data_IF_242528516645
#
_entry.id   IF_242528516645
#
_cell.length_a   1.000
_cell.length_b   1.000
_cell.length_c   1.000
_cell.angle_alpha   90.00
_cell.angle_beta   90.00
_cell.angle_gamma   90.00
#
_symmetry.space_group_name_H-M   'P 1'
#
loop_
_entity.id
_entity.type
_entity.pdbx_description
1 polymer ?
#
# COMPACT_ATOMS: atom_id res chain seq x y z
N UNK A 1 -16.27 16.25 2.28
CA UNK A 1 -16.28 16.85 3.53
C UNK A 1 -15.51 17.80 3.63
N UNK A 2 -15.18 18.74 4.76
CA UNK A 2 -14.30 19.50 5.25
C UNK A 2 -13.09 18.52 5.45
N UNK A 3 -11.78 19.48 4.90
CA UNK A 3 -10.40 18.72 5.11
C UNK A 3 -10.10 18.31 6.27
N UNK A 4 -10.39 18.86 6.99
CA UNK A 4 -9.96 18.96 8.74
C UNK A 4 -11.03 17.21 9.17
N UNK A 5 -12.14 17.37 8.76
CA UNK A 5 -12.66 15.97 9.22
C UNK A 5 -11.92 14.53 8.42
N UNK A 6 -11.18 15.34 7.31
CA UNK A 6 -11.23 13.77 6.48
C UNK A 6 -9.43 13.57 7.60
N UNK A 7 -9.24 14.50 7.85
CA UNK A 7 -7.75 14.38 8.46
C UNK A 7 -8.06 14.07 9.59
N UNK A 8 -8.98 13.92 10.83
CA UNK A 8 -8.88 13.62 11.91
C UNK A 8 -9.39 11.83 11.85
N UNK A 9 -10.45 11.44 11.15
CA UNK A 9 -10.42 10.17 10.54
C UNK A 9 -9.81 9.14 10.05
N UNK A 10 -8.77 10.18 9.24
CA UNK A 10 -7.74 9.76 8.86
C UNK A 10 -6.42 9.36 9.67
N UNK A 11 -6.18 9.72 10.69
CA UNK A 11 -5.84 9.70 11.55
C UNK A 11 -5.92 8.77 12.94
N UNK A 12 -7.58 9.31 13.55
CA UNK A 12 -8.05 8.45 15.10
C UNK A 12 -8.25 7.20 14.23
N UNK A 13 -8.79 6.65 13.22
CA UNK A 13 -8.96 5.14 13.17
C UNK A 13 -8.09 4.75 12.85
N UNK A 14 -6.92 4.83 12.09
CA UNK A 14 -5.51 3.89 12.54
C UNK A 14 -4.75 3.84 13.49
N UNK A 15 -4.64 4.97 14.16
CA UNK A 15 -4.13 4.90 15.26
C UNK A 15 -5.15 4.36 16.47
N UNK A 16 -6.40 4.35 16.39
CA UNK A 16 -7.25 3.28 17.29
C UNK A 16 -7.22 1.59 16.87
N UNK A 17 -6.97 1.24 15.68
CA UNK A 17 -6.42 -0.06 14.92
C UNK A 17 -5.07 -0.34 15.75
N UNK A 18 -4.22 0.29 15.08
CA UNK A 18 -3.10 0.06 15.76
C UNK A 18 -2.85 0.20 17.29
N UNK A 19 -3.66 1.05 18.31
CA UNK A 19 -3.45 0.82 19.54
C UNK A 19 -4.32 -0.74 20.33
N UNK A 20 -5.14 -1.38 19.47
CA UNK A 20 -5.73 -2.29 19.54
C UNK A 20 -5.36 -3.43 19.33
N UNK A 21 -4.22 -3.34 18.11
CA UNK A 21 -3.44 -4.36 17.60
C UNK A 21 -2.21 -4.79 18.20
N UNK A 22 -1.81 -3.53 19.32
CA UNK A 22 -0.92 -3.80 20.04
C UNK A 22 -0.74 -5.18 20.72
N UNK A 23 0.60 -5.78 20.67
CA UNK A 23 1.01 -6.87 21.51
C UNK A 23 1.03 -6.75 22.98
N UNK A 24 0.40 -7.31 23.96
CA UNK A 24 0.36 -7.06 25.06
C UNK A 24 1.66 -7.19 25.91
N UNK A 25 1.88 -5.96 26.68
CA UNK A 25 3.40 -5.55 27.14
C UNK A 25 4.76 -5.20 26.41
N UNK A 26 3.94 -5.23 24.97
CA UNK A 26 5.15 -4.13 24.29
C UNK A 26 4.56 -2.42 24.14
N UNK A 27 5.91 -1.91 25.06
CA UNK A 27 5.81 -0.36 25.08
C UNK A 27 6.50 -0.20 24.41
N UNK A 28 7.10 1.08 24.20
CA UNK A 28 7.61 2.09 23.52
C UNK A 28 7.17 3.65 24.03
N UNK A 29 8.53 4.26 25.17
CA UNK A 29 8.16 5.67 25.87
C UNK A 29 6.77 5.34 26.65
N UNK A 30 6.52 4.08 27.49
CA UNK A 30 5.73 3.94 27.64
C UNK A 30 4.29 4.20 27.45
N UNK A 31 4.16 4.08 26.26
CA UNK A 31 2.72 4.17 25.47
C UNK A 31 2.54 2.56 24.49
N UNK A 32 1.59 2.25 24.04
CA UNK A 32 1.85 0.90 23.11
C UNK A 32 2.50 0.70 22.15
N UNK A 33 3.24 -0.13 21.52
CA UNK A 33 4.76 0.29 20.56
C UNK A 33 3.82 0.54 19.15
N UNK A 34 3.31 -0.07 18.93
CA UNK A 34 2.49 0.04 17.23
C UNK A 34 1.74 1.13 17.83
N UNK A 35 0.83 2.15 18.70
CA UNK A 35 0.87 2.95 18.44
C UNK A 35 1.74 3.86 18.04
N UNK A 36 2.32 4.25 18.73
CA UNK A 36 4.19 4.69 18.59
C UNK A 36 4.07 5.00 17.56
N UNK A 37 4.61 4.12 16.78
CA UNK A 37 5.06 3.56 14.99
C UNK A 37 4.24 4.15 14.33
N UNK A 38 2.62 3.76 14.51
CA UNK A 38 1.79 5.05 13.82
C UNK A 38 1.75 6.01 14.11
N UNK A 39 1.95 6.74 14.90
CA UNK A 39 1.86 8.40 15.56
C UNK A 39 3.45 8.91 14.80
N UNK A 40 4.57 8.06 14.27
CA UNK A 40 5.83 8.21 13.85
C UNK A 40 5.48 8.15 12.68
N UNK A 41 4.71 7.51 11.87
CA UNK A 41 4.29 7.15 10.68
C UNK A 41 3.78 8.82 10.13
N UNK A 42 2.58 9.05 10.73
CA UNK A 42 2.47 10.90 10.38
C UNK A 42 3.19 11.43 10.39
N UNK A 43 3.99 11.62 11.41
CA UNK A 43 4.72 12.59 11.84
C UNK A 43 6.32 12.94 10.43
N UNK A 44 6.54 11.42 10.13
CA UNK A 44 7.22 11.36 8.87
C UNK A 44 6.18 12.02 7.52
N UNK A 45 5.14 12.09 7.51
CA UNK A 45 4.30 12.19 6.28
C UNK A 45 4.11 13.80 5.87
N UNK A 46 3.99 14.03 7.41
CA UNK A 46 3.64 15.81 7.76
C UNK A 46 5.30 17.02 8.03
N UNK A 47 6.23 15.92 8.33
CA UNK A 47 7.24 16.55 8.09
C UNK A 47 7.89 16.79 6.36
N UNK A 48 7.51 15.01 5.85
CA UNK A 48 7.44 15.50 4.55
C UNK A 48 6.92 16.80 3.75
N UNK A 49 5.75 16.67 4.02
CA UNK A 49 4.47 17.72 3.54
C UNK A 49 5.12 19.07 3.47
N UNK A 50 5.88 19.92 4.63
CA UNK A 50 6.77 21.13 4.29
C UNK A 50 7.63 21.27 3.77
N UNK A 51 8.10 21.01 3.20
CA UNK A 51 9.25 20.99 2.43
C UNK A 51 8.62 20.71 0.51
N UNK A 52 7.29 19.77 0.60
CA UNK A 52 7.08 19.88 -0.57
C UNK A 52 5.67 20.62 -1.10
N UNK A 53 5.11 21.34 0.14
CA UNK A 53 4.15 22.32 -0.01
C UNK A 53 5.26 23.62 -0.57
N UNK A 54 6.14 23.73 0.02
CA UNK A 54 7.25 25.09 -0.14
C UNK A 54 7.42 25.09 -1.73
N UNK A 55 7.83 23.99 -1.69
CA UNK A 55 8.46 23.50 -3.24
C UNK A 55 7.02 23.64 -4.11
N UNK A 56 5.84 23.07 -4.12
CA UNK A 56 4.91 22.87 -4.32
C UNK A 56 5.27 21.91 -5.24
N UNK A 57 5.49 20.61 -4.89
CA UNK A 57 5.97 19.52 -5.75
C UNK A 57 5.92 18.25 -4.95
N UNK A 58 5.04 16.95 -5.65
CA UNK A 58 4.73 15.82 -5.25
C UNK A 58 6.01 14.82 -5.50
N UNK A 59 7.04 14.80 -6.05
CA UNK A 59 7.60 13.94 -6.48
C UNK A 59 8.46 13.54 -5.80
N UNK A 60 8.44 13.22 -4.26
CA UNK A 60 9.10 12.76 -3.19
C UNK A 60 8.29 11.99 -2.38
N UNK A 61 6.52 12.34 -2.85
CA UNK A 61 5.23 11.37 -2.03
C UNK A 61 5.15 10.07 -2.48
N UNK A 62 5.32 9.44 -3.47
CA UNK A 62 5.46 8.21 -3.17
C UNK A 62 6.39 7.45 -2.59
N UNK A 63 7.61 8.34 -2.73
CA UNK A 63 8.67 7.75 -2.55
C UNK A 63 8.74 7.97 -0.74
N UNK A 64 8.28 8.68 -0.09
CA UNK A 64 8.68 9.43 1.52
C UNK A 64 7.28 8.04 1.64
N UNK A 65 6.35 7.79 1.04
CA UNK A 65 5.39 6.34 1.87
C UNK A 65 6.11 4.89 1.89
N UNK A 66 6.74 5.06 0.83
CA UNK A 66 7.91 3.74 0.70
C UNK A 66 8.94 3.77 2.13
N UNK A 67 9.63 5.17 2.33
CA UNK A 67 10.66 5.26 3.42
C UNK A 67 9.78 5.41 4.78
N UNK A 68 8.45 5.36 5.02
CA UNK A 68 8.08 5.52 6.29
C UNK A 68 7.59 3.97 6.30
N UNK A 69 7.21 3.37 5.80
CA UNK A 69 7.09 1.84 5.62
C UNK A 69 8.60 0.93 6.19
N UNK A 70 9.38 1.27 5.22
CA UNK A 70 10.51 1.46 6.19
C UNK A 70 11.02 1.43 7.42
N UNK A 71 11.15 2.80 7.86
CA UNK A 71 11.57 3.44 8.92
C UNK A 71 10.40 2.29 10.05
N UNK A 72 9.34 2.32 9.67
CA UNK A 72 8.56 2.36 10.91
C UNK A 72 8.80 0.37 11.51
N UNK A 73 8.77 -0.39 10.14
CA UNK A 73 9.10 -2.16 10.15
C UNK A 73 10.57 -1.83 10.61
N UNK A 74 11.84 -1.09 10.56
CA UNK A 74 12.90 -1.38 11.10
C UNK A 74 13.08 -1.05 12.67
N UNK A 75 12.23 0.45 13.04
CA UNK A 75 12.18 0.45 14.25
C UNK A 75 11.45 -0.47 15.07
N UNK A 76 10.09 -1.34 14.34
CA UNK A 76 9.61 -2.13 15.11
C UNK A 76 10.40 -3.76 15.43
N UNK A 77 11.19 -4.19 14.69
CA UNK A 77 12.65 -5.03 14.77
C UNK A 77 13.43 -4.55 15.54
N UNK A 78 13.48 -3.18 15.60
CA UNK A 78 14.57 -2.91 16.95
C UNK A 78 13.92 -2.55 18.05
N UNK A 79 12.72 -2.51 18.29
CA UNK A 79 11.92 -2.47 19.68
C UNK A 79 11.11 -3.42 20.33
N UNK A 80 11.64 -4.51 19.29
CA UNK A 80 10.80 -6.15 18.90
C UNK A 80 11.44 -6.65 20.71
N UNK A 81 10.73 -7.08 21.37
CA UNK A 81 11.23 -7.87 22.88
C UNK A 81 12.09 -9.15 22.59
N UNK A 82 11.75 -9.91 21.30
CA UNK A 82 12.16 -10.88 20.47
C UNK A 82 12.16 -11.31 19.40
N UNK A 83 12.93 -11.33 18.86
CA UNK A 83 12.87 -11.86 17.08
C UNK A 83 13.24 -13.50 16.65
N UNK A 84 12.47 -13.31 16.57
CA UNK A 84 12.66 -15.16 15.70
C UNK A 84 12.99 -14.99 14.10
N UNK A 85 13.03 -16.21 13.19
CA UNK A 85 13.15 -16.11 12.01
C UNK A 85 11.85 -15.62 11.20
N UNK A 86 10.70 -16.16 11.72
CA UNK A 86 9.62 -15.33 10.99
C UNK A 86 8.91 -14.12 11.18
N UNK A 87 9.42 -13.24 11.87
CA UNK A 87 9.30 -12.09 12.00
C UNK A 87 10.33 -11.28 11.43
N UNK A 88 11.83 -11.87 11.38
CA UNK A 88 12.24 -11.46 10.50
C UNK A 88 11.98 -11.46 9.03
N UNK A 89 11.61 -12.64 8.62
CA UNK A 89 10.99 -13.00 6.99
C UNK A 89 9.85 -12.03 6.83
N UNK A 90 8.60 -11.98 7.82
CA UNK A 90 7.88 -10.89 7.42
C UNK A 90 8.02 -9.30 7.62
N UNK A 91 9.30 -9.07 8.25
CA UNK A 91 9.71 -7.69 8.23
C UNK A 91 10.98 -7.57 7.07
N UNK A 92 11.79 -8.51 6.33
CA UNK A 92 12.44 -8.50 5.06
C UNK A 92 11.04 -7.94 4.05
N UNK A 93 9.73 -9.25 4.04
CA UNK A 93 8.52 -9.19 2.96
C UNK A 93 8.51 -7.74 2.79
N UNK A 94 7.84 -6.79 3.41
CA UNK A 94 7.69 -5.80 3.77
C UNK A 94 8.60 -4.43 3.43
N UNK A 95 9.84 -5.02 3.61
CA UNK A 95 11.09 -4.27 3.00
C UNK A 95 11.11 -4.05 1.67
N UNK A 96 10.89 -5.17 1.15
CA UNK A 96 11.79 -5.65 -0.19
C UNK A 96 10.14 -5.48 -1.27
N UNK A 97 9.21 -5.22 -0.20
CA UNK A 97 8.00 -4.88 -1.19
C UNK A 97 7.86 -2.95 -1.46
N UNK A 98 8.37 -2.80 -0.19
CA UNK A 98 8.39 -0.81 -0.46
C UNK A 98 9.41 -0.55 -1.20
N UNK A 99 10.70 -1.23 -0.87
CA UNK A 99 11.84 -0.63 -1.34
C UNK A 99 11.53 -0.74 -3.09
N UNK A 100 11.13 -1.75 -3.62
CA UNK A 100 10.93 -1.69 -4.83
C UNK A 100 9.70 -1.20 -5.12
N UNK A 101 8.68 -0.82 -4.16
CA UNK A 101 7.20 0.11 -5.13
C UNK A 101 7.99 1.49 -5.19
N UNK A 102 8.64 1.75 -4.14
CA UNK A 102 9.35 3.09 -4.05
C UNK A 102 9.95 3.62 -5.44
N UNK A 103 11.11 2.86 -5.66
CA UNK A 103 11.57 2.82 -6.86
C UNK A 103 11.40 2.76 -8.29
N UNK A 104 10.11 1.63 -8.16
CA UNK A 104 9.59 1.46 -9.46
C UNK A 104 8.75 3.22 -9.42
N UNK A 105 7.76 3.85 -8.55
CA UNK A 105 6.68 4.62 -8.68
C UNK A 105 7.53 6.08 -8.65
N UNK A 106 8.88 6.29 -8.09
CA UNK A 106 10.13 7.58 -8.05
C UNK A 106 10.70 7.51 -9.58
N UNK A 107 10.78 6.65 -10.23
CA UNK A 107 11.40 6.38 -11.59
C UNK A 107 10.57 6.53 -12.51
N UNK A 108 9.08 5.85 -12.43
CA UNK A 108 8.32 6.54 -13.12
C UNK A 108 7.51 7.99 -13.28
N UNK A 109 7.51 8.57 -12.15
CA UNK A 109 6.96 10.16 -11.74
C UNK A 109 8.33 11.53 -12.07
N UNK A 110 9.69 10.63 -12.19
CA UNK A 110 11.05 11.20 -12.93
C UNK A 110 10.89 11.21 -14.59
N UNK A 111 10.36 9.82 -14.78
CA UNK A 111 10.38 9.86 -16.17
C UNK A 111 9.22 10.72 -16.79
N UNK A 112 7.96 11.28 -16.60
CA UNK A 112 6.72 11.70 -16.07
C UNK A 112 6.58 13.00 -16.27
N UNK A 113 7.57 13.64 -15.58
CA UNK A 113 7.85 15.13 -15.07
C UNK A 113 7.50 16.10 -13.83
N UNK A 114 6.23 14.56 -13.62
CA UNK A 114 5.16 15.06 -12.77
C UNK A 114 3.94 13.87 -12.40
N UNK A 115 3.21 13.98 -11.79
CA UNK A 115 2.02 13.45 -10.90
C UNK A 115 0.32 14.16 -10.66
N UNK A 116 0.05 14.06 -12.08
CA UNK A 116 -1.32 14.85 -12.77
C UNK A 116 -2.22 14.52 -11.97
N UNK A 117 -2.15 13.82 -11.31
CA UNK A 117 -3.22 13.45 -10.00
C UNK A 117 -3.07 14.50 -8.96
N UNK A 118 -1.72 15.15 -8.90
CA UNK A 118 -1.94 16.30 -8.25
C UNK A 118 -2.04 17.80 -8.26
N UNK A 119 -2.14 17.85 -9.93
CA UNK A 119 -2.17 19.38 -10.40
C UNK A 119 -2.90 20.24 -9.51
N UNK A 120 -4.41 19.53 -9.66
CA UNK A 120 -5.81 20.13 -8.51
C UNK A 120 -5.09 20.13 -7.03
N UNK A 121 -4.16 19.11 -6.39
CA UNK A 121 -3.69 18.80 -5.07
C UNK A 121 -3.05 19.68 -4.27
N UNK A 122 -2.08 20.36 -4.87
CA UNK A 122 -0.91 20.57 -4.95
C UNK A 122 -1.22 22.31 -4.35
N UNK A 123 -2.36 22.79 -5.53
CA UNK A 123 -2.47 24.19 -5.41
C UNK A 123 -3.25 24.59 -3.93
N UNK A 124 -3.81 23.92 -3.11
CA UNK A 124 -4.41 24.18 -1.86
C UNK A 124 -3.84 23.43 -0.56
N UNK A 125 -3.43 23.83 0.42
CA UNK A 125 -2.23 23.66 1.02
C UNK A 125 -3.73 22.41 1.89
N UNK A 126 -4.25 22.22 2.45
CA UNK A 126 -5.33 21.91 2.86
C UNK A 126 -5.41 20.30 1.85
N UNK A 127 -5.80 20.23 0.91
CA UNK A 127 -6.41 19.32 -0.07
C UNK A 127 -4.94 18.82 0.19
N UNK A 128 -3.53 19.16 0.03
CA UNK A 128 -2.49 18.24 -0.32
C UNK A 128 -2.30 17.73 1.41
N UNK A 129 -2.38 18.21 2.44
CA UNK A 129 -2.11 18.19 3.55
C UNK A 129 -3.16 16.60 3.98
N UNK A 130 -4.29 16.56 3.46
CA UNK A 130 -5.57 15.63 3.15
C UNK A 130 -4.51 14.42 2.30
N UNK A 131 -3.89 14.68 1.19
CA UNK A 131 -3.31 13.92 0.57
C UNK A 131 -1.97 13.10 1.48
N UNK A 132 -1.03 13.66 2.38
CA UNK A 132 -0.26 13.18 3.05
C UNK A 132 -0.41 12.33 4.23
N UNK A 133 -1.37 12.64 4.93
CA UNK A 133 -2.29 12.22 6.12
C UNK A 133 -2.81 11.18 5.45
N UNK A 134 -3.47 10.96 4.15
CA UNK A 134 -4.05 9.59 3.42
C UNK A 134 -3.22 8.55 3.49
N UNK A 135 -2.05 8.87 3.10
CA UNK A 135 -0.40 8.00 2.78
C UNK A 135 0.17 7.43 3.93
N UNK A 136 -0.12 8.19 5.01
CA UNK A 136 -0.01 7.92 6.61
C UNK A 136 -0.95 7.10 7.05
N UNK A 137 -1.80 6.81 6.58
CA UNK A 137 -3.43 6.27 7.15
C UNK A 137 -2.85 5.21 6.33
N UNK A 138 -3.13 5.20 5.18
CA UNK A 138 -2.45 3.87 4.19
C UNK A 138 -1.56 2.80 4.37
N UNK A 139 -0.29 3.80 5.05
CA UNK A 139 0.91 2.90 5.37
C UNK A 139 1.05 2.46 6.33
N UNK A 140 0.27 3.08 7.68
CA UNK A 140 -0.58 2.26 9.36
C UNK A 140 -1.44 0.78 8.82
N UNK A 141 -2.53 1.30 7.99
CA UNK A 141 -3.55 -0.19 8.01
C UNK A 141 -2.98 -1.12 7.14
N UNK A 142 -2.41 -0.69 6.39
CA UNK A 142 -1.46 -1.61 5.50
C UNK A 142 -0.66 -2.51 5.99
N UNK A 143 0.26 -2.11 7.03
CA UNK A 143 1.66 -2.74 7.88
C UNK A 143 1.13 -3.12 8.67
N UNK A 144 -0.05 -2.85 9.53
CA UNK A 144 -0.54 -3.28 10.99
C UNK A 144 -0.69 -4.47 11.03
N UNK A 145 -0.58 -5.58 10.49
CA UNK A 145 -0.50 -7.21 10.61
C UNK A 145 0.52 -7.62 10.79
N UNK A 146 1.42 -6.71 9.59
CA UNK A 146 2.93 -7.02 9.91
C UNK A 146 3.99 -6.64 11.13
N UNK A 147 3.42 -5.24 11.34
CA UNK A 147 4.07 -4.75 12.61
C UNK A 147 3.73 -5.71 14.08
N UNK A 148 1.99 -6.00 14.16
CA UNK A 148 2.25 -7.01 15.25
C UNK A 148 2.55 -8.19 15.67
N UNK A 149 3.16 -9.04 14.22
CA UNK A 149 4.12 -10.27 14.26
C UNK A 149 5.00 -9.96 14.90
N UNK A 150 6.22 -8.74 14.09
CA UNK A 150 7.45 -8.61 14.63
C UNK A 150 7.39 -8.06 15.67
N UNK A 151 6.91 -7.58 16.70
CA UNK A 151 6.48 -6.81 17.77
C UNK A 151 6.08 -8.20 18.32
N UNK A 152 5.20 -9.05 18.43
CA UNK A 152 4.74 -10.44 19.44
C UNK A 152 6.03 -10.77 19.91
N UNK A 153 5.65 -11.15 20.90
CA UNK A 153 6.48 -11.96 22.54
C UNK A 153 6.45 -13.41 21.89
N UNK A 154 5.06 -13.53 21.71
CA UNK A 154 4.34 -15.21 21.40
C UNK A 154 5.38 -15.54 19.85
N UNK A 155 5.79 -16.93 20.27
CA UNK A 155 6.29 -17.75 18.82
C UNK A 155 5.67 -18.84 18.68
N UNK A 156 4.73 -18.68 17.55
CA UNK A 156 3.58 -20.23 17.57
C UNK A 156 5.02 -20.90 16.47
N UNK A 157 4.67 -22.21 16.86
CA UNK A 157 5.37 -22.57 15.71
C UNK A 157 4.95 -22.26 14.35
N UNK A 158 5.39 -22.71 13.49
CA UNK A 158 5.52 -22.16 11.95
C UNK A 158 5.00 -23.31 11.05
N UNK A 159 3.20 -22.78 10.81
CA UNK A 159 2.62 -24.13 10.40
C UNK A 159 2.29 -24.17 8.88
N UNK A 160 1.13 -24.83 8.93
CA UNK A 160 0.71 -24.72 7.19
C UNK A 160 -0.12 -23.05 7.14
N UNK A 161 -0.65 -22.98 7.96
CA UNK A 161 -1.63 -21.21 8.21
C UNK A 161 -0.38 -20.48 7.80
N UNK A 162 1.01 -20.07 8.41
CA UNK A 162 2.06 -19.06 8.04
C UNK A 162 2.50 -19.55 6.64
N UNK A 163 3.05 -20.99 6.30
CA UNK A 163 3.36 -20.90 4.80
C UNK A 163 2.55 -20.58 4.02
N UNK A 164 1.08 -20.45 3.79
CA UNK A 164 -0.20 -20.57 2.84
C UNK A 164 0.19 -19.08 2.89
N UNK A 165 0.33 -18.00 4.08
CA UNK A 165 0.55 -16.47 3.74
C UNK A 165 1.78 -15.82 3.16
N UNK A 166 2.81 -17.13 3.62
CA UNK A 166 4.12 -16.61 2.61
C UNK A 166 3.69 -16.66 1.04
N UNK A 167 3.25 -17.84 0.51
CA UNK A 167 2.84 -18.40 -0.69
C UNK A 167 2.29 -16.87 -1.64
N UNK A 168 0.89 -16.80 -0.78
CA UNK A 168 0.40 -15.75 -0.99
C UNK A 168 0.69 -14.67 -1.15
N UNK A 169 1.87 -14.36 -0.45
CA UNK A 169 2.66 -12.80 -0.30
C UNK A 169 3.51 -13.12 -1.74
N UNK A 170 4.21 -14.32 -2.08
CA UNK A 170 5.28 -14.54 -3.00
C UNK A 170 4.36 -14.38 -4.36
N UNK A 171 3.53 -15.08 -4.53
CA UNK A 171 2.32 -14.72 -5.78
C UNK A 171 1.75 -13.67 -5.76
N UNK A 172 1.79 -13.00 -5.14
CA UNK A 172 0.92 -11.96 -5.26
C UNK A 172 1.70 -10.45 -5.73
N UNK A 173 3.22 -10.71 -5.15
CA UNK A 173 4.03 -9.25 -5.40
C UNK A 173 4.60 -10.13 -6.54
N UNK A 174 4.97 -11.72 -7.24
CA UNK A 174 5.14 -11.94 -8.55
C UNK A 174 4.76 -11.34 -9.79
N UNK A 175 2.82 -11.04 -9.19
CA UNK A 175 1.88 -10.63 -10.05
C UNK A 175 2.16 -9.36 -9.95
N UNK A 176 2.27 -8.37 -9.39
CA UNK A 176 2.11 -6.70 -9.29
C UNK A 176 3.75 -6.68 -10.09
N UNK A 177 4.88 -7.17 -9.41
CA UNK A 177 6.18 -6.96 -10.15
C UNK A 177 6.16 -6.83 -12.02
N UNK A 178 5.19 -8.32 -11.98
CA UNK A 178 5.29 -8.66 -13.31
C UNK A 178 4.50 -7.32 -14.57
N UNK A 179 3.09 -7.75 -13.85
CA UNK A 179 2.28 -6.75 -14.15
C UNK A 179 2.78 -5.10 -14.77
N UNK A 180 3.53 -4.65 -13.54
CA UNK A 180 4.19 -3.20 -13.45
C UNK A 180 5.02 -3.00 -14.41
N UNK A 181 5.83 -4.31 -14.75
CA UNK A 181 6.90 -4.15 -16.07
C UNK A 181 6.31 -4.32 -17.23
N UNK A 182 5.38 -5.01 -17.50
CA UNK A 182 4.85 -5.32 -18.69
C UNK A 182 4.08 -3.65 -19.04
N UNK A 183 3.40 -3.35 -17.90
CA UNK A 183 3.24 -1.90 -18.34
C UNK A 183 3.68 -0.76 -18.96
N UNK A 184 4.78 -0.91 -18.06
CA UNK A 184 6.28 0.19 -18.59
C UNK A 184 6.73 -0.32 -19.51
N UNK A 185 6.90 -1.25 -19.95
CA UNK A 185 7.56 -1.70 -21.50
C UNK A 185 6.23 -1.20 -22.71
N UNK A 186 5.06 -1.80 -22.06
CA UNK A 186 4.07 -0.93 -23.15
C UNK A 186 4.46 0.20 -23.16
N UNK A 187 4.07 1.15 -22.39
CA UNK A 187 4.60 2.85 -22.02
C UNK A 187 5.72 2.85 -23.11
N UNK A 188 6.99 2.63 -22.81
CA UNK A 188 8.11 2.68 -23.52
C UNK A 188 8.02 2.40 -24.66
N UNK A 189 7.47 1.62 -25.65
CA UNK A 189 7.29 1.70 -26.64
C UNK A 189 6.33 2.33 -27.58
N UNK A 190 7.31 3.30 -28.54
CA UNK A 190 6.40 4.56 -29.50
C UNK A 190 5.75 3.99 -29.95
N UNK A 191 5.20 2.93 -30.42
CA UNK A 191 4.15 2.37 -31.25
C UNK A 191 2.68 2.14 -31.13
N UNK A 192 3.23 1.91 -29.17
CA UNK A 192 1.59 2.01 -28.48
C UNK A 192 1.20 3.26 -27.86
N UNK A 193 1.98 4.41 -28.44
CA UNK A 193 1.39 5.70 -28.06
C UNK A 193 0.21 5.86 -28.59
N UNK A 194 -0.85 6.48 -27.53
CA UNK A 194 -2.40 6.52 -27.20
C UNK A 194 -3.10 5.37 -27.24
N UNK A 195 -2.66 4.14 -26.90
CA UNK A 195 -2.94 2.84 -27.10
C UNK A 195 -3.35 2.28 -25.50
N UNK A 196 -3.90 1.22 -24.90
CA UNK A 196 -4.23 0.97 -23.79
C UNK A 196 -3.45 -0.63 -23.85
N UNK A 197 -2.88 -0.61 -22.99
CA UNK A 197 -2.50 -2.58 -22.47
C UNK A 197 -3.84 -3.01 -22.42
N UNK A 198 -3.27 -4.07 -23.50
CA UNK A 198 -4.34 -5.57 -23.63
C UNK A 198 -3.61 -6.93 -23.37
N UNK A 199 -2.21 -7.25 -23.26
CA UNK A 199 -1.53 -7.88 -23.44
C UNK A 199 -0.60 -8.53 -22.03
N UNK A 200 -0.46 -9.73 -21.80
CA UNK A 200 -0.05 -10.45 -21.06
C UNK A 200 -1.39 -10.51 -19.55
N UNK A 201 -0.69 -10.04 -18.48
CA UNK A 201 -1.57 -10.25 -17.29
C UNK A 201 -3.08 -8.89 -17.77
N UNK A 202 -2.75 -8.08 -18.74
CA UNK A 202 -3.61 -7.18 -18.76
C UNK A 202 -4.76 -7.78 -19.79
N UNK A 203 -4.30 -8.43 -20.48
CA UNK A 203 -5.48 -9.39 -20.99
C UNK A 203 -6.75 -10.08 -19.90
N UNK A 204 -5.72 -11.11 -19.02
CA UNK A 204 -6.35 -11.93 -18.43
C UNK A 204 -7.33 -10.93 -17.04
N UNK A 205 -6.91 -9.72 -16.65
CA UNK A 205 -7.56 -8.87 -15.69
C UNK A 205 -6.70 -7.13 -15.63
N UNK A 206 -8.00 -6.16 -15.85
CA UNK A 206 -7.68 -4.44 -16.11
C UNK A 206 -6.88 -4.29 -15.24
N UNK A 207 -6.56 -4.79 -13.73
CA UNK A 207 -5.84 -3.95 -12.95
C UNK A 207 -5.14 -5.19 -12.04
N UNK A 208 -4.23 -5.92 -12.86
CA UNK A 208 -3.30 -7.42 -12.19
C UNK A 208 -2.39 -7.07 -11.47
N UNK A 209 -1.94 -5.18 -11.28
CA UNK A 209 -1.13 -5.41 -10.77
C UNK A 209 -2.04 -4.90 -8.82
N UNK A 210 -2.58 -4.68 -9.22
CA UNK A 210 -3.79 -4.44 -7.99
C UNK A 210 -4.15 -5.60 -7.13
N UNK A 211 -5.04 -6.70 -8.22
CA UNK A 211 -4.72 -7.81 -7.67
C UNK A 211 -3.62 -8.87 -6.51
N UNK A 212 -2.35 -7.93 -7.90
CA UNK A 212 -1.08 -8.83 -6.52
C UNK A 212 -0.86 -7.95 -5.50
N UNK A 213 -1.12 -6.71 -5.15
CA UNK A 213 -0.81 -5.92 -4.19
C UNK A 213 -2.25 -6.22 -3.12
N UNK A 214 -3.33 -6.55 -3.47
CA UNK A 214 -4.04 -7.37 -2.46
C UNK A 214 -4.34 -8.71 -1.62
N UNK A 215 -3.36 -9.20 -2.78
CA UNK A 215 -2.83 -10.86 -2.32
C UNK A 215 -2.07 -10.77 -1.71
N UNK A 216 -0.51 -10.00 -1.82
CA UNK A 216 0.47 -9.93 -0.80
C UNK A 216 -0.03 -9.52 0.34
N UNK A 217 -0.85 -8.31 0.95
CA UNK A 217 -1.36 -7.70 1.86
C UNK A 217 -1.84 -9.18 2.62
N UNK A 218 -2.68 -9.35 1.70
CA UNK A 218 -3.51 -11.03 2.29
C UNK A 218 -3.11 -11.95 2.89
N UNK A 219 -1.60 -11.97 2.28
CA UNK A 219 -0.71 -13.40 2.49
C UNK A 219 -0.30 -12.75 3.87
N UNK A 220 0.16 -11.22 4.07
CA UNK A 220 0.87 -11.04 5.38
C UNK A 220 -0.20 -11.29 6.51
N UNK A 221 -1.31 -10.48 6.47
CA UNK A 221 -2.64 -10.88 7.61
C UNK A 221 -2.88 -12.54 7.63
N UNK A 222 -2.34 -13.18 6.85
CA UNK A 222 -2.87 -14.95 7.05
C UNK A 222 -1.36 -15.07 7.50
N UNK A 223 -0.44 -14.70 7.54
CA UNK A 223 1.12 -15.04 8.36
C UNK A 223 0.91 -14.66 9.52
N UNK A 224 -0.02 -13.60 9.95
CA UNK A 224 -0.28 -13.09 10.99
C UNK A 224 -1.52 -13.67 12.11
N UNK A 225 -2.42 -14.66 11.76
CA UNK A 225 -3.19 -15.32 11.80
C UNK A 225 -2.55 -16.14 13.80
N UNK A 226 -1.33 -16.92 13.46
CA UNK A 226 -1.02 -17.20 14.35
C UNK A 226 -0.83 -16.70 15.54
N UNK A 227 0.16 -15.20 15.87
CA UNK A 227 0.06 -14.62 16.57
C UNK A 227 -0.99 -14.08 17.19
N UNK A 228 -1.97 -14.07 16.41
CA UNK A 228 -3.02 -13.22 17.06
C UNK A 228 -3.96 -13.56 18.32
N UNK A 229 -4.13 -12.78 19.23
CA UNK A 229 -4.94 -12.68 20.43
C UNK A 229 -5.95 -12.02 20.69
N UNK A 230 -6.88 -12.08 21.71
CA UNK A 230 -7.75 -10.88 22.07
C UNK A 230 -8.48 -9.55 21.11
N UNK A 231 -7.88 -8.36 21.89
CA UNK A 231 -8.68 -7.14 19.95
C UNK A 231 -7.08 -6.92 18.93
N UNK A 232 -6.09 -7.79 18.91
CA UNK A 232 -5.31 -7.74 17.78
C UNK A 232 -5.78 -8.49 16.74
N UNK A 233 -7.14 -8.86 16.45
CA UNK A 233 -8.14 -9.99 15.28
C UNK A 233 -7.98 -8.37 14.46
N UNK A 234 -8.28 -7.45 14.76
CA UNK A 234 -8.61 -6.15 14.33
C UNK A 234 -7.97 -5.85 12.97
N UNK A 235 -6.51 -6.45 13.48
CA UNK A 235 -5.31 -6.45 12.09
C UNK A 235 -6.29 -7.15 10.48
N UNK A 236 -6.89 -8.34 10.57
CA UNK A 236 -7.97 -8.73 9.99
C UNK A 236 -8.17 -7.37 8.67
N UNK A 237 -8.35 -6.36 9.11
CA UNK A 237 -8.95 -5.53 8.25
C UNK A 237 -8.54 -4.59 7.52
N UNK A 238 -7.17 -4.92 7.47
CA UNK A 238 -6.09 -4.75 6.42
C UNK A 238 -6.03 -4.99 4.68
N UNK A 239 -6.05 -6.48 4.97
CA UNK A 239 -6.79 -6.26 3.83
C UNK A 239 -7.91 -6.14 2.69
N UNK A 240 -8.70 -5.83 3.73
CA UNK A 240 -10.19 -5.81 3.04
C UNK A 240 -10.03 -3.90 3.01
N UNK A 241 -9.11 -3.24 4.06
CA UNK A 241 -8.72 -1.80 3.88
C UNK A 241 -8.16 -1.35 2.07
N UNK A 242 -6.80 -2.39 2.14
CA UNK A 242 -6.50 -2.43 0.63
C UNK A 242 -7.51 -2.23 -0.27
N UNK A 243 -8.11 -3.60 -0.18
CA UNK A 243 -9.46 -3.55 -0.78
C UNK A 243 -10.10 -2.69 -1.48
N UNK A 244 -10.75 -1.76 -0.31
CA UNK A 244 -11.58 -1.10 -0.59
C UNK A 244 -11.26 0.22 -1.29
N UNK A 245 -9.74 0.91 -0.56
CA UNK A 245 -9.47 1.70 -1.13
C UNK A 245 -9.11 1.74 -2.69
N UNK A 246 -8.36 0.68 -2.84
CA UNK A 246 -7.62 0.10 -4.25
C UNK A 246 -9.13 -0.06 -5.30
N UNK A 247 -10.10 -0.80 -5.12
CA UNK A 247 -11.38 -0.68 -5.57
C UNK A 247 -12.58 0.37 -5.69
N UNK A 248 -12.55 0.66 -4.45
CA UNK A 248 -13.94 1.90 -4.38
C UNK A 248 -13.29 3.34 -4.56
N UNK A 249 -12.08 3.76 -4.22
CA UNK A 249 -12.10 5.13 -3.37
C UNK A 249 -10.99 5.56 -4.59
N UNK A 250 -9.80 4.95 -4.55
CA UNK A 250 -8.87 5.93 -5.38
C UNK A 250 -8.22 5.37 -6.37
N UNK A 251 -7.74 3.92 -6.53
CA UNK A 251 -7.57 3.08 -7.51
C UNK A 251 -8.18 3.10 -8.89
N UNK A 252 -9.27 1.82 -8.88
CA UNK A 252 -9.60 1.41 -10.22
C UNK A 252 -10.27 2.99 -11.05
N UNK A 253 -11.39 3.64 -9.74
CA UNK A 253 -12.53 4.60 -10.13
C UNK A 253 -11.88 5.48 -11.36
N UNK A 254 -10.41 5.86 -10.34
CA UNK A 254 -9.38 6.85 -11.02
C UNK A 254 -9.09 6.60 -12.27
N UNK A 255 -8.69 5.59 -12.39
CA UNK A 255 -7.89 4.93 -13.29
C UNK A 255 -9.44 4.54 -14.44
N UNK A 256 -10.42 4.03 -14.45
CA UNK A 256 -11.83 3.60 -14.85
C UNK A 256 -12.18 5.34 -15.65
N UNK A 257 -12.06 6.09 -14.89
CA UNK A 257 -12.53 7.54 -15.59
C UNK A 257 -11.77 8.34 -16.17
N UNK A 258 -10.14 7.71 -15.95
CA UNK A 258 -9.24 8.37 -17.15
C UNK A 258 -9.04 7.22 -18.43
N UNK A 259 -9.12 6.19 -18.35
CA UNK A 259 -9.64 5.31 -19.72
C UNK A 259 -10.64 5.60 -20.45
N UNK A 260 -12.26 5.52 -19.84
CA UNK A 260 -13.18 6.37 -20.61
C UNK A 260 -12.72 7.70 -20.99
N UNK A 261 -12.10 8.62 -20.51
CA UNK A 261 -11.76 9.46 -21.31
C UNK A 261 -10.88 9.91 -22.81
N UNK A 262 -10.04 9.42 -22.11
CA UNK A 262 -9.02 8.81 -23.23
C UNK A 262 -9.19 7.62 -24.33
N UNK A 263 -10.02 6.58 -24.24
CA UNK A 263 -10.17 5.58 -25.06
C UNK A 263 -11.63 5.35 -25.21
N UNK A 264 -12.25 5.86 -24.64
CA UNK A 264 -14.51 5.82 -24.43
C UNK A 264 -15.11 5.30 -25.77
N UNK A 265 -14.50 6.49 -26.57
CA UNK A 265 -15.11 6.09 -27.84
C UNK A 265 -14.49 4.82 -28.66
N UNK A 266 -13.54 4.28 -28.52
CA UNK A 266 -12.93 2.73 -29.13
C UNK A 266 -13.64 1.75 -29.11
N UNK A 267 -13.79 1.43 -29.94
CA UNK A 267 -14.94 -0.15 -30.19
C UNK A 267 -13.93 -1.07 -29.07
N UNK A 268 -13.02 -0.89 -29.71
CA UNK A 268 -11.23 -2.22 -29.06
C UNK A 268 -11.29 -2.10 -27.70
N UNK A 269 -11.52 -0.68 -26.95
CA UNK A 269 -11.60 -0.19 -25.59
C UNK A 269 -12.83 -1.01 -24.92
N UNK A 270 -13.52 -0.63 -25.43
CA UNK A 270 -15.45 -1.05 -24.93
C UNK A 270 -15.10 -2.90 -24.91
N UNK A 271 -14.87 -3.23 -26.03
CA UNK A 271 -14.59 -5.29 -26.25
C UNK A 271 -13.78 -5.46 -24.95
N UNK A 272 -12.87 -4.80 -24.65
CA UNK A 272 -11.71 -5.20 -24.18
C UNK A 272 -12.30 -4.72 -22.15
N UNK A 273 -13.01 -3.87 -21.94
CA UNK A 273 -13.98 -3.58 -20.57
C UNK A 273 -15.31 -4.92 -20.85
N UNK A 274 -15.78 -4.93 -21.92
CA UNK A 274 -16.39 -6.27 -21.73
C UNK A 274 -16.07 -7.43 -21.52
N UNK A 275 -14.85 -8.05 -21.97
CA UNK A 275 -14.26 -9.46 -22.30
C UNK A 275 -13.72 -9.96 -21.02
N UNK A 276 -13.16 -8.45 -20.44
CA UNK A 276 -11.69 -8.66 -19.34
C UNK A 276 -12.21 -8.36 -18.23
N UNK A 277 -11.91 -9.31 -17.05
CA UNK A 277 -12.55 -9.28 -15.79
C UNK A 277 -12.12 -7.93 -14.79
N UNK A 278 -12.61 -7.71 -14.16
CA UNK A 278 -12.05 -6.22 -13.52
C UNK A 278 -10.67 -6.17 -12.76
N UNK A 279 -10.33 -7.40 -11.82
CA UNK A 279 -9.33 -7.48 -10.64
C UNK A 279 -9.53 -8.77 -10.68
N UNK A 280 -9.51 -9.77 -10.58
CA UNK A 280 -9.29 -11.40 -10.45
C UNK A 280 -8.97 -11.94 -11.43
N UNK A 281 -7.67 -12.23 -12.08
CA UNK A 281 -7.47 -12.60 -13.46
C UNK A 281 -8.14 -14.23 -13.95
N UNK A 282 -8.76 -14.16 -15.06
CA UNK A 282 -9.22 -15.85 -16.03
C UNK A 282 -7.38 -16.38 -15.78
N UNK A 283 -8.03 -17.37 -15.11
CA UNK A 283 -7.17 -18.00 -16.11
C UNK A 283 -6.35 -18.68 -17.30
#
# INVERSE_FOLDING_TARGET
>A
MKPLIVIALAVMLPCSIAALANPSGVTLLGWPALLVLAVGAYCLQWLAFIPARLGETERFYDLTGSMTYMAITLSAVGVSPSSTWPQWLVAALVIIWAGRLGRFLFERIHQAGGDQRFDHIKVSSSRFLVAWTLQGAWVVMTSCAAITVILSSTHPPVGVIFALGAICWLVGFTVEVVADRQKSQFRADPRNEGSFINTGLWARSRHPNYFGEILLWSGIAVMAVPYLSGTQWVVLLSPLFVYGLLTRVSGIPTLARRGQQLWGGDPAYQSYLAQTPRLIPRL
#
